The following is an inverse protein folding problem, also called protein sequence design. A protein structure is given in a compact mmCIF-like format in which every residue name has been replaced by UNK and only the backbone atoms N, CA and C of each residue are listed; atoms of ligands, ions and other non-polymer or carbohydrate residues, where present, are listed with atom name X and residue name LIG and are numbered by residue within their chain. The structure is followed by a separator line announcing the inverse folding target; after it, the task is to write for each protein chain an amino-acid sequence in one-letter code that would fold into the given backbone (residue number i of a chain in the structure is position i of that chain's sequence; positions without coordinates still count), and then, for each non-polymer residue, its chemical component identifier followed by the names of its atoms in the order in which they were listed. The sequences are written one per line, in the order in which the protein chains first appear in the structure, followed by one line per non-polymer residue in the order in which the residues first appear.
data_IF_866029643551
#
_entry.id   IF_866029643551
#
_cell.length_a   1.000
_cell.length_b   1.000
_cell.length_c   1.000
_cell.angle_alpha   90.00
_cell.angle_beta   90.00
_cell.angle_gamma   90.00
#
_symmetry.space_group_name_H-M   'P 1'
#
loop_
_entity.id
_entity.type
_entity.pdbx_description
1 polymer ?
#
# COMPACT_ATOMS: atom_id res chain seq x y z
N UNK A 1 -5.18 27.58 -3.94
CA UNK A 1 -5.31 25.96 -4.08
C UNK A 1 -5.82 25.36 -3.48
N UNK A 2 -6.94 24.95 -3.50
CA UNK A 2 -7.47 24.01 -1.87
C UNK A 2 -6.31 22.88 -2.14
N UNK A 3 -6.04 22.14 -1.24
CA UNK A 3 -5.60 20.83 -0.89
C UNK A 3 -5.99 19.82 -1.67
N UNK A 4 -5.94 18.95 -3.13
CA UNK A 4 -6.89 17.91 -3.18
C UNK A 4 -7.02 17.06 -2.46
N UNK A 5 -8.09 16.61 -2.31
CA UNK A 5 -8.38 15.88 -1.08
C UNK A 5 -7.30 14.35 -1.10
N UNK A 6 -6.75 13.82 -0.23
CA UNK A 6 -5.35 12.99 -0.36
C UNK A 6 -6.58 11.54 -0.69
N UNK A 7 -7.21 11.40 -1.69
CA UNK A 7 -8.37 10.26 -1.82
C UNK A 7 -7.48 8.58 -1.22
N UNK A 8 -6.12 8.61 -1.43
CA UNK A 8 -5.43 7.44 -1.43
C UNK A 8 -5.92 6.77 0.18
N UNK A 9 -6.24 7.54 1.46
CA UNK A 9 -6.37 7.33 2.47
C UNK A 9 -7.99 7.25 2.81
N UNK A 10 -8.35 6.07 2.99
CA UNK A 10 -9.65 5.64 3.48
C UNK A 10 -10.00 5.92 5.04
N UNK A 11 -8.75 5.64 5.60
CA UNK A 11 -8.64 5.70 6.79
C UNK A 11 -7.12 6.35 7.58
N UNK A 12 -7.49 7.20 9.00
CA UNK A 12 -6.77 7.05 9.90
C UNK A 12 -7.16 7.82 11.10
N UNK A 13 -6.61 6.69 11.61
CA UNK A 13 -6.73 7.00 13.31
C UNK A 13 -6.06 5.60 14.13
N UNK A 14 -6.52 5.07 15.11
CA UNK A 14 -6.48 4.57 16.73
C UNK A 14 -6.33 2.93 15.66
N UNK A 15 -5.51 2.01 15.88
CA UNK A 15 -5.14 0.49 15.65
C UNK A 15 -6.55 0.17 15.66
N UNK A 16 -7.56 0.41 16.98
CA UNK A 16 -8.77 -0.79 17.46
C UNK A 16 -10.05 -0.30 16.45
N UNK A 17 -9.87 0.76 15.90
CA UNK A 17 -11.09 0.60 14.85
C UNK A 17 -11.09 0.47 13.41
N UNK A 18 -10.55 -0.13 12.99
CA UNK A 18 -9.81 -1.17 11.81
C UNK A 18 -10.75 -1.97 11.37
N UNK A 19 -10.89 -2.74 12.32
CA UNK A 19 -11.40 -4.38 12.17
C UNK A 19 -13.09 -3.75 12.25
N UNK A 20 -13.58 -2.34 12.61
CA UNK A 20 -15.33 -2.08 12.66
C UNK A 20 -15.73 -1.47 11.56
N UNK A 21 -14.44 -0.43 11.00
CA UNK A 21 -14.48 0.62 9.44
C UNK A 21 -14.29 0.61 8.64
N UNK A 22 -12.70 -0.65 7.82
CA UNK A 22 -12.65 -1.19 6.92
C UNK A 22 -12.66 -2.25 6.67
N UNK A 23 -13.64 -3.08 5.58
CA UNK A 23 -13.99 -4.39 5.30
C UNK A 23 -12.83 -4.90 4.77
N UNK A 24 -12.70 -6.30 4.76
CA UNK A 24 -11.29 -6.85 4.08
C UNK A 24 -11.51 -6.94 2.53
N UNK A 25 -10.99 -6.58 1.61
CA UNK A 25 -10.61 -6.18 0.24
C UNK A 25 -10.86 -7.29 -0.69
N UNK A 26 -12.00 -7.23 -1.94
CA UNK A 26 -11.99 -8.21 -2.79
C UNK A 26 -10.98 -8.19 -3.61
N UNK A 27 -10.30 -10.28 -3.91
CA UNK A 27 -9.30 -9.90 -4.57
C UNK A 27 -9.62 -9.55 -6.07
N UNK A 28 -10.58 -9.02 -6.71
CA UNK A 28 -10.91 -7.64 -7.71
C UNK A 28 -10.37 -6.22 -7.85
N UNK A 29 -10.74 -6.08 -6.47
CA UNK A 29 -9.61 -4.52 -5.98
C UNK A 29 -8.55 -4.53 -5.56
N UNK A 30 -7.98 -5.52 -5.57
CA UNK A 30 -6.13 -5.79 -5.04
C UNK A 30 -5.95 -5.99 -3.35
N UNK A 31 -5.66 -4.93 -2.88
CA UNK A 31 -5.61 -4.74 -1.08
C UNK A 31 -4.96 -3.64 -0.73
N UNK A 32 -4.80 -3.44 0.17
CA UNK A 32 -4.50 -2.29 1.24
C UNK A 32 -2.77 -2.21 1.04
N UNK A 33 -2.80 -0.86 1.57
CA UNK A 33 -1.20 -0.33 2.15
C UNK A 33 -1.42 0.35 3.30
N UNK A 34 -0.82 -0.13 3.96
CA UNK A 34 -1.40 0.18 5.59
C UNK A 34 0.19 0.77 6.28
N UNK A 35 0.17 1.61 6.99
CA UNK A 35 1.30 2.51 7.68
C UNK A 35 0.97 2.65 9.30
N UNK A 36 1.58 2.14 10.27
CA UNK A 36 2.04 2.57 11.50
C UNK A 36 2.79 3.02 12.23
N UNK A 37 2.00 4.21 13.18
CA UNK A 37 3.40 5.08 13.41
C UNK A 37 3.09 4.05 15.26
N UNK A 38 4.42 4.18 15.97
CA UNK A 38 4.68 3.55 16.72
C UNK A 38 4.95 4.76 17.73
N UNK A 39 4.35 4.30 19.16
CA UNK A 39 4.60 5.02 20.15
C UNK A 39 6.70 5.54 20.53
N UNK A 40 6.87 4.87 20.20
CA UNK A 40 8.26 5.63 19.87
C UNK A 40 8.89 5.99 18.68
N UNK A 41 7.96 6.16 17.26
CA UNK A 41 8.58 7.24 16.11
C UNK A 41 8.26 6.28 14.95
N UNK A 42 8.40 4.42 15.64
CA UNK A 42 9.02 3.70 14.51
C UNK A 42 8.13 3.55 13.35
N UNK A 43 7.73 3.49 12.06
CA UNK A 43 7.28 3.63 11.14
C UNK A 43 7.11 2.02 10.82
N UNK A 44 5.72 1.32 10.99
CA UNK A 44 5.94 -0.29 10.11
C UNK A 44 4.88 -0.35 8.64
N UNK A 45 5.04 -0.83 8.02
CA UNK A 45 4.48 -0.83 6.70
C UNK A 45 4.07 -1.86 6.42
N UNK A 46 2.59 -2.33 6.29
CA UNK A 46 1.86 -3.86 5.64
C UNK A 46 1.43 -3.19 4.36
N UNK A 47 1.14 -4.41 3.44
CA UNK A 47 0.47 -4.76 2.45
C UNK A 47 -0.75 -6.09 2.50
N UNK A 48 -1.70 -5.61 2.56
CA UNK A 48 -2.50 -6.54 2.66
C UNK A 48 -4.38 -6.67 2.37
N UNK A 49 -5.02 -7.87 1.90
CA UNK A 49 -6.68 -8.12 1.91
C UNK A 49 -7.15 -8.05 3.15
N UNK A 50 -6.71 -8.35 4.42
CA UNK A 50 -7.42 -8.12 5.35
C UNK A 50 -6.70 -7.17 6.83
N UNK A 51 -7.44 -6.08 6.93
CA UNK A 51 -6.18 -5.04 7.54
C UNK A 51 -6.92 -5.24 8.79
N UNK A 52 -8.15 -5.40 9.36
CA UNK A 52 -8.72 -5.61 10.78
C UNK A 52 -7.79 -7.03 11.02
N UNK A 53 -7.78 -8.02 10.16
CA UNK A 53 -6.74 -8.82 10.86
C UNK A 53 -5.39 -9.30 10.89
N UNK A 54 -4.96 -8.18 10.30
CA UNK A 54 -3.39 -8.00 10.54
C UNK A 54 -3.12 -7.05 11.07
N UNK A 55 -4.04 -6.05 11.86
CA UNK A 55 -3.66 -5.23 13.09
C UNK A 55 -3.94 -6.14 13.88
N UNK A 56 -5.05 -6.80 13.92
CA UNK A 56 -5.61 -7.78 15.16
C UNK A 56 -4.44 -8.69 15.59
N UNK A 57 -3.62 -9.19 14.28
CA UNK A 57 -2.66 -10.37 14.60
C UNK A 57 -1.68 -9.58 15.48
N UNK A 58 -0.95 -8.54 14.84
CA UNK A 58 0.28 -8.07 15.33
C UNK A 58 0.40 -7.10 15.93
N UNK A 59 -1.58 -6.78 17.12
CA UNK A 59 -1.65 -6.34 18.52
C UNK A 59 -1.21 -7.49 19.61
N UNK A 60 -1.81 -8.88 19.09
CA UNK A 60 -1.51 -9.67 19.72
C UNK A 60 -0.12 -10.34 20.14
N UNK A 61 0.86 -10.17 18.91
CA UNK A 61 2.26 -9.94 18.75
C UNK A 61 2.74 -9.56 20.23
N UNK A 62 2.29 -7.84 20.01
CA UNK A 62 2.99 -7.16 20.95
C UNK A 62 2.94 -7.45 22.32
N UNK A 63 1.67 -7.33 22.45
CA UNK A 63 1.23 -8.01 24.11
C UNK A 63 1.86 -9.24 24.26
N UNK A 64 2.29 -10.40 23.34
CA UNK A 64 2.49 -11.50 24.07
C UNK A 64 4.19 -11.13 24.00
N UNK A 65 5.37 -10.33 23.18
CA UNK A 65 6.27 -10.77 23.22
C UNK A 65 7.22 -8.86 23.53
N UNK A 66 6.45 -8.72 23.94
CA UNK A 66 6.89 -6.67 24.08
C UNK A 66 7.28 -5.98 22.52
N UNK A 67 7.14 -4.57 22.83
CA UNK A 67 7.51 -3.72 21.69
C UNK A 67 6.25 -2.66 21.79
N UNK A 68 6.88 -1.53 21.42
CA UNK A 68 6.51 -0.25 20.85
C UNK A 68 4.94 -0.46 20.40
N UNK A 69 3.96 0.20 21.17
CA UNK A 69 2.20 -0.09 21.01
C UNK A 69 2.19 0.81 19.79
N UNK A 70 1.00 0.55 18.79
CA UNK A 70 0.65 1.75 17.73
C UNK A 70 -0.31 2.77 18.09
N UNK A 71 0.19 3.36 17.66
CA UNK A 71 -0.13 5.41 17.95
C UNK A 71 -0.98 5.48 17.44
N UNK A 72 -1.16 5.50 15.88
CA UNK A 72 -1.77 6.16 14.66
C UNK A 72 -1.68 4.85 13.56
N UNK A 73 -2.56 4.60 12.78
CA UNK A 73 -2.51 3.56 11.66
C UNK A 73 -3.33 4.31 10.23
N UNK A 74 -2.44 4.71 9.17
CA UNK A 74 -3.06 5.33 7.96
C UNK A 74 -3.83 3.61 7.26
N UNK A 75 -4.78 3.55 6.71
CA UNK A 75 -5.10 2.17 5.77
C UNK A 75 -5.71 2.66 4.21
N UNK A 76 -4.79 2.81 3.14
CA UNK A 76 -4.96 3.35 1.88
C UNK A 76 -6.34 3.03 1.39
N UNK A 77 -7.20 3.37 0.17
CA UNK A 77 -7.88 2.45 -0.47
C UNK A 77 -7.58 1.02 -1.13
N UNK A 78 -8.17 0.17 -1.49
CA UNK A 78 -7.82 -1.05 -2.38
C UNK A 78 -6.98 -0.61 -3.88
N UNK A 79 -6.11 -0.98 -3.86
CA UNK A 79 -5.19 -0.78 -5.16
C UNK A 79 -4.44 -2.36 -6.01
N UNK A 80 -4.33 -2.68 -6.83
CA UNK A 80 -4.23 -3.45 -7.76
C UNK A 80 -2.52 -4.40 -7.24
N UNK A 81 -1.74 -3.04 -7.72
CA UNK A 81 -0.78 -3.49 -7.33
C UNK A 81 -0.08 -2.95 -5.43
N UNK A 82 -0.76 -3.23 -4.77
CA UNK A 82 -0.42 -2.41 -3.68
C UNK A 82 0.75 -3.33 -2.68
N UNK A 83 1.31 -4.85 -2.84
CA UNK A 83 2.43 -5.36 -2.50
C UNK A 83 3.48 -4.92 -2.99
N UNK A 84 3.67 -4.33 -4.33
CA UNK A 84 4.74 -3.73 -5.43
C UNK A 84 4.72 -2.53 -4.71
N UNK A 85 3.60 -1.69 -4.69
CA UNK A 85 3.89 -0.62 -3.92
C UNK A 85 4.61 -0.02 -2.42
N UNK A 86 4.31 -1.35 -1.77
CA UNK A 86 4.71 -1.21 -0.47
C UNK A 86 6.43 -1.34 -0.57
N UNK A 87 7.26 -2.31 -1.65
CA UNK A 87 8.24 -2.67 -1.47
C UNK A 87 8.77 -1.67 -2.47
N UNK A 88 8.24 -1.25 -3.47
CA UNK A 88 8.98 0.72 -4.12
C UNK A 88 8.51 1.71 -2.45
N UNK A 89 7.90 1.87 -2.07
CA UNK A 89 8.14 2.74 -0.75
C UNK A 89 9.35 1.83 0.27
N UNK A 90 9.29 1.66 0.66
CA UNK A 90 10.32 0.73 1.36
C UNK A 90 11.89 0.81 1.06
N UNK A 91 12.14 0.67 -0.59
CA UNK A 91 13.32 0.46 -1.18
C UNK A 91 13.65 2.04 -1.71
N UNK A 92 12.96 3.02 -1.20
CA UNK A 92 13.01 4.22 -1.45
C UNK A 92 13.09 5.47 -0.53
N UNK A 93 12.30 4.85 0.61
CA UNK A 93 11.89 5.74 1.83
C UNK A 93 12.70 5.09 2.83
N UNK A 94 13.13 3.70 2.84
CA UNK A 94 13.57 2.91 4.02
C UNK A 94 15.15 2.93 4.08
N UNK A 95 15.96 4.13 3.34
CA UNK A 95 16.93 4.32 3.53
C UNK A 95 17.52 5.95 3.88
N UNK A 96 16.39 6.13 4.23
CA UNK A 96 16.48 7.46 5.58
C UNK A 96 17.12 6.86 6.68
N UNK A 97 17.75 7.96 7.36
CA UNK A 97 17.37 7.82 8.89
C UNK A 97 15.99 8.33 9.66
N UNK A 98 15.27 7.12 10.15
CA UNK A 98 14.18 7.04 10.72
C UNK A 98 13.27 7.92 10.45
N UNK A 99 12.70 7.19 8.97
CA UNK A 99 11.50 8.43 8.07
C UNK A 99 10.31 8.58 9.34
N UNK A 100 9.89 9.48 9.00
CA UNK A 100 8.45 9.49 9.40
C UNK A 100 6.97 9.00 8.74
N UNK A 101 6.38 9.06 9.40
CA UNK A 101 4.87 8.08 8.58
C UNK A 101 4.62 9.39 7.36
N UNK A 102 4.37 10.68 7.77
CA UNK A 102 4.53 11.31 6.38
C UNK A 102 5.32 11.93 4.99
N UNK A 103 6.56 11.01 5.60
CA UNK A 103 7.20 10.63 4.31
C UNK A 103 6.80 9.56 3.67
N UNK A 104 6.35 7.88 4.49
CA UNK A 104 5.96 6.90 3.66
C UNK A 104 4.51 7.26 3.61
N UNK A 105 3.64 8.02 3.65
CA UNK A 105 2.70 8.81 3.16
C UNK A 105 2.27 9.20 1.89
N UNK A 106 3.65 10.31 1.80
CA UNK A 106 3.90 11.24 0.73
C UNK A 106 4.13 9.73 -0.59
N UNK A 107 5.24 9.35 -0.76
CA UNK A 107 5.49 8.21 -1.42
C UNK A 107 4.57 7.04 -1.93
N UNK A 108 3.89 7.24 -0.92
CA UNK A 108 2.56 6.11 -1.14
C UNK A 108 1.55 6.87 -2.18
N UNK A 109 0.97 8.07 -1.84
CA UNK A 109 0.12 8.77 -2.52
C UNK A 109 1.19 8.92 -3.81
N UNK A 110 1.98 8.84 -4.03
CA UNK A 110 3.09 9.53 -5.59
C UNK A 110 2.92 8.01 -6.35
N UNK A 111 3.12 7.14 -5.84
CA UNK A 111 3.04 5.40 -6.29
C UNK A 111 1.38 5.51 -6.54
N UNK A 112 0.50 5.77 -5.64
CA UNK A 112 -0.95 5.30 -6.01
C UNK A 112 -1.40 6.63 -7.14
N UNK A 113 -1.05 7.58 -7.54
CA UNK A 113 -1.38 8.40 -8.55
C UNK A 113 -0.68 7.82 -9.95
N UNK A 114 0.13 7.23 -10.09
CA UNK A 114 0.56 6.46 -11.13
C UNK A 114 -0.54 5.43 -11.48
N UNK A 115 -1.00 5.79 -12.29
CA UNK A 115 -2.14 4.88 -12.90
C UNK A 115 -1.79 2.87 -13.19
N UNK A 116 -2.38 1.81 -13.21
CA UNK A 116 -1.78 0.31 -13.47
C UNK A 116 -1.59 0.29 -14.28
N UNK A 117 -0.23 1.05 -15.27
CA UNK A 117 0.15 0.93 -16.42
C UNK A 117 -0.52 -0.25 -17.13
N UNK A 118 -1.34 -0.03 -17.88
CA UNK A 118 -2.71 -1.10 -18.99
C UNK A 118 -1.92 -2.03 -18.79
N UNK A 119 -1.74 -2.97 -18.47
CA UNK A 119 -1.13 -4.00 -18.56
C UNK A 119 -1.78 -4.88 -19.61
N UNK A 120 -2.98 -4.44 -19.87
CA UNK A 120 -3.58 -5.07 -20.97
C UNK A 120 -3.20 -4.66 -22.35
N UNK A 121 -3.02 -3.38 -21.98
CA UNK A 121 -2.47 -2.30 -23.30
C UNK A 121 -0.86 -2.62 -23.64
N UNK A 122 -0.53 -3.01 -22.64
CA UNK A 122 1.32 -3.69 -22.90
C UNK A 122 1.10 -4.99 -23.56
N UNK A 123 0.77 -5.71 -23.19
CA UNK A 123 0.69 -7.22 -23.46
C UNK A 123 -0.11 -7.04 -24.85
N UNK A 124 -1.45 -6.12 -25.41
CA UNK A 124 -1.63 -6.80 -26.53
C UNK A 124 -0.49 -5.91 -27.33
N UNK A 125 0.19 -4.50 -27.29
CA UNK A 125 1.08 -4.15 -28.26
C UNK A 125 2.51 -4.85 -28.21
N UNK A 126 2.85 -6.16 -27.33
CA UNK A 126 3.87 -7.01 -27.16
C UNK A 126 3.07 -8.06 -28.40
N UNK A 127 2.11 -8.27 -28.20
CA UNK A 127 1.05 -9.51 -28.92
C UNK A 127 1.26 -8.85 -29.97
N UNK A 128 0.75 -8.20 -30.71
CA UNK A 128 0.90 -7.56 -31.96
C UNK A 128 2.11 -7.39 -32.62
N UNK A 129 2.95 -6.99 -31.96
CA UNK A 129 4.58 -6.58 -32.01
C UNK A 129 5.32 -7.64 -32.70
N UNK A 130 4.73 -8.77 -31.73
CA UNK A 130 4.88 -10.42 -32.55
C UNK A 130 5.07 -10.83 -33.47
N UNK A 131 3.44 -10.59 -33.88
CA UNK A 131 2.42 -10.84 -35.30
C UNK A 131 3.42 -10.40 -36.10
N UNK A 132 3.31 -8.89 -36.13
CA UNK A 132 3.64 -8.10 -37.11
C UNK A 132 5.28 -8.92 -37.73
N UNK A 133 6.05 -8.93 -36.79
CA UNK A 133 8.04 -9.49 -37.10
C UNK A 133 7.43 -10.81 -37.61
N UNK A 134 6.50 -11.98 -37.14
CA UNK A 134 6.51 -13.11 -37.86
C UNK A 134 6.11 -12.92 -39.72
N UNK A 135 4.96 -12.06 -40.10
CA UNK A 135 4.33 -11.28 -40.95
C UNK A 135 5.70 -10.84 -41.66
N UNK A 136 6.83 -10.13 -41.31
CA UNK A 136 7.62 -9.54 -42.13
C UNK A 136 8.90 -10.85 -42.04
N UNK A 137 8.60 -11.98 -42.01
CA UNK A 137 9.44 -13.09 -42.23
C UNK A 137 8.78 -14.25 -43.18
N UNK A 138 8.09 -13.81 -43.95
CA UNK A 138 7.74 -15.10 -45.09
C UNK A 138 8.04 -14.12 -46.57
#
# INVERSE_FOLDING_TARGET
MSPKEDKTWIYDGPPDNIGLLIPDADPADGGYVLLTELDNGVVRMFATRFPGRCVASWMAQIRRFGGAKPGRVLVSSPHLLYERIKRMVVEDVGVANAPSIEQYKRKTNELFAIEPLNVKGASQRLATQAVELHAASV
#
